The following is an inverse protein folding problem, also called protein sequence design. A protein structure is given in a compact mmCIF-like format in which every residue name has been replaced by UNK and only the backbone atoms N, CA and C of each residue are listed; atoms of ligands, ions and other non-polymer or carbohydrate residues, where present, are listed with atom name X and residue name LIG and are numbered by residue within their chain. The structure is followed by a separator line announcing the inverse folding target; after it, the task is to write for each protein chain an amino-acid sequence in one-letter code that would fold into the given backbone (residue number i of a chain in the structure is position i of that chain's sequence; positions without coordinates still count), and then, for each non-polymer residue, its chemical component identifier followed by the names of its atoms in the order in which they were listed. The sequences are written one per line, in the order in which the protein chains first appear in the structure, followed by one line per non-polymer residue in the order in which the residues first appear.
data_IF_547667242797
#
_entry.id   IF_547667242797
#
_cell.length_a   1.000
_cell.length_b   1.000
_cell.length_c   1.000
_cell.angle_alpha   90.00
_cell.angle_beta   90.00
_cell.angle_gamma   90.00
#
_symmetry.space_group_name_H-M   'P 1'
#
loop_
_entity.id
_entity.type
_entity.pdbx_description
1 polymer ?
#
# COMPACT_ATOMS: atom_id res chain seq x y z
N UNK A 1 14.44 0.30 -10.91
CA UNK A 1 14.71 -0.45 -9.89
C UNK A 1 15.00 0.90 -8.78
N UNK A 2 14.93 2.22 -9.62
CA UNK A 2 15.02 3.71 -8.65
C UNK A 2 13.77 4.28 -8.15
N UNK A 3 12.78 3.91 -8.87
CA UNK A 3 11.35 4.03 -8.65
C UNK A 3 10.82 2.97 -7.18
N UNK A 4 11.31 1.96 -7.30
CA UNK A 4 10.95 1.55 -5.89
C UNK A 4 11.86 1.60 -5.00
N UNK A 5 12.75 1.93 -5.00
CA UNK A 5 13.91 2.42 -3.72
C UNK A 5 13.40 3.79 -3.68
N UNK A 6 12.82 4.40 -3.94
CA UNK A 6 11.98 5.83 -4.00
C UNK A 6 11.15 5.67 -3.36
N UNK A 7 10.01 4.66 -3.76
CA UNK A 7 8.56 4.39 -3.13
C UNK A 7 9.07 3.74 -1.86
N UNK A 8 9.81 2.75 -1.18
CA UNK A 8 9.74 2.62 0.16
C UNK A 8 10.53 3.50 0.53
N UNK A 9 11.52 4.10 0.70
CA UNK A 9 12.24 5.58 1.53
C UNK A 9 10.91 6.11 1.67
N UNK A 10 9.82 6.45 1.00
CA UNK A 10 8.84 7.61 1.09
C UNK A 10 8.04 6.68 2.40
N UNK A 11 7.32 5.35 1.69
CA UNK A 11 6.44 4.77 2.52
C UNK A 11 6.99 4.66 4.13
N UNK A 12 8.44 4.13 4.10
CA UNK A 12 9.07 4.16 5.10
C UNK A 12 8.82 5.86 6.59
N UNK A 13 9.04 6.47 5.84
CA UNK A 13 8.59 7.91 6.60
C UNK A 13 7.33 7.99 7.11
N UNK A 14 6.34 7.31 6.49
CA UNK A 14 4.90 7.36 6.29
C UNK A 14 4.10 6.92 8.20
N UNK A 15 3.60 7.40 8.59
CA UNK A 15 3.60 6.46 9.79
C UNK A 15 1.67 5.59 9.74
N UNK A 16 1.37 5.89 8.39
CA UNK A 16 0.35 5.11 8.02
C UNK A 16 0.52 3.78 7.34
N UNK A 17 1.66 3.70 6.57
CA UNK A 17 1.88 2.97 5.53
C UNK A 17 2.94 2.02 6.54
N UNK A 18 3.08 0.43 6.70
CA UNK A 18 3.91 -0.39 6.94
C UNK A 18 4.30 -1.41 6.04
N UNK A 19 5.30 -1.59 5.93
CA UNK A 19 6.37 -2.59 4.73
C UNK A 19 6.06 -4.02 5.38
N UNK A 20 5.52 -4.85 4.32
CA UNK A 20 5.66 -6.18 4.50
C UNK A 20 6.79 -7.26 4.72
N UNK A 21 7.89 -6.62 4.45
CA UNK A 21 9.14 -6.87 4.68
C UNK A 21 10.08 -5.69 4.93
N UNK A 22 11.13 -5.47 5.63
CA UNK A 22 11.89 -4.19 6.34
C UNK A 22 13.32 -4.85 5.84
N UNK A 23 13.04 -4.90 4.67
CA UNK A 23 14.03 -4.74 3.38
C UNK A 23 14.40 -4.39 2.14
N UNK A 24 15.22 -3.38 2.33
CA UNK A 24 15.04 -2.50 0.87
C UNK A 24 14.85 -3.59 -0.35
N UNK A 25 14.15 -3.11 -1.71
CA UNK A 25 13.56 -4.04 -2.62
C UNK A 25 14.82 -4.63 -3.22
N UNK A 26 14.91 -5.42 -3.69
CA UNK A 26 15.53 -6.68 -4.32
C UNK A 26 15.51 -6.10 -5.79
N UNK A 27 14.04 -5.69 -6.69
CA UNK A 27 13.30 -5.74 -7.47
C UNK A 27 12.78 -4.71 -7.31
N UNK A 28 11.45 -4.44 -8.32
CA UNK A 28 10.68 -3.75 -8.72
C UNK A 28 9.29 -3.74 -8.07
N UNK A 29 9.54 -4.94 -6.82
CA UNK A 29 8.34 -5.08 -6.01
C UNK A 29 8.01 -4.39 -4.42
N UNK A 30 7.13 -3.95 -4.79
CA UNK A 30 7.04 -2.94 -2.97
C UNK A 30 5.62 -4.18 -1.94
N UNK A 31 5.82 -4.32 -0.96
CA UNK A 31 5.04 -4.87 -0.79
C UNK A 31 4.42 -4.14 0.67
N UNK A 32 3.28 -3.21 0.81
CA UNK A 32 3.16 -2.84 1.86
C UNK A 32 1.69 -2.97 2.57
N UNK A 33 1.19 -2.40 3.46
CA UNK A 33 -0.45 -2.56 4.06
C UNK A 33 -0.42 -0.58 3.75
N UNK A 34 -1.83 -0.73 4.15
CA UNK A 34 -2.33 0.91 4.69
C UNK A 34 -2.68 0.63 5.89
N UNK A 35 -2.60 1.74 6.85
CA UNK A 35 -3.62 1.87 8.34
C UNK A 35 -4.42 3.32 8.14
N UNK A 36 -5.58 3.16 8.05
CA UNK A 36 -6.47 4.56 8.11
C UNK A 36 -5.97 4.77 9.49
N UNK A 37 -6.47 6.31 9.97
CA UNK A 37 -6.18 6.70 11.09
C UNK A 37 -6.88 5.72 12.00
N UNK A 38 -7.95 5.80 12.05
CA UNK A 38 -8.78 4.44 13.15
C UNK A 38 -7.75 3.07 13.54
N UNK A 39 -7.29 2.83 12.60
CA UNK A 39 -6.59 1.70 12.57
C UNK A 39 -5.16 2.07 13.24
N UNK A 40 -4.51 2.61 13.21
CA UNK A 40 -3.56 3.37 14.12
C UNK A 40 -3.14 2.54 15.67
N UNK A 41 -4.73 3.52 15.96
CA UNK A 41 -4.51 2.98 17.55
C UNK A 41 -4.93 1.57 18.02
N UNK A 42 -5.28 0.41 17.18
CA UNK A 42 -5.81 -0.74 17.60
C UNK A 42 -4.99 -1.55 17.98
N UNK A 43 -4.65 -2.29 18.51
CA UNK A 43 -3.22 -3.33 19.02
C UNK A 43 -3.50 -4.55 18.21
N UNK A 44 -2.57 -5.20 17.78
CA UNK A 44 -1.63 -6.18 16.81
C UNK A 44 -2.54 -7.49 17.31
N UNK A 45 -4.25 -7.79 17.10
CA UNK A 45 -4.81 -8.97 17.06
C UNK A 45 -5.29 -9.35 15.73
N UNK A 46 -6.05 -10.27 16.16
CA UNK A 46 -6.79 -11.04 14.91
C UNK A 46 -8.02 -10.13 14.29
N UNK A 47 -8.86 -8.98 14.81
CA UNK A 47 -9.41 -8.39 14.42
C UNK A 47 -9.04 -7.16 13.91
N UNK A 48 -7.64 -6.29 13.83
CA UNK A 48 -6.98 -5.73 13.33
C UNK A 48 -6.92 -6.01 11.98
N UNK A 49 -6.21 -7.37 12.29
CA UNK A 49 -5.87 -8.36 10.69
C UNK A 49 -7.01 -8.81 9.84
N UNK A 50 -8.33 -8.87 10.34
CA UNK A 50 -9.29 -8.89 9.54
C UNK A 50 -9.84 -7.39 9.06
N UNK A 51 -9.93 -6.56 9.71
CA UNK A 51 -9.93 -4.68 9.33
C UNK A 51 -8.75 -4.48 7.79
N UNK A 52 -7.73 -5.05 8.24
CA UNK A 52 -6.81 -4.77 7.38
C UNK A 52 -6.96 -5.21 5.93
N UNK A 53 -7.74 -6.72 5.92
CA UNK A 53 -7.85 -6.94 4.99
C UNK A 53 -9.32 -6.38 3.74
N UNK A 54 -10.21 -5.95 4.65
CA UNK A 54 -11.55 -5.20 4.59
C UNK A 54 -10.73 -4.26 3.54
N UNK A 55 -9.98 -2.93 4.26
CA UNK A 55 -9.71 -1.84 4.08
C UNK A 55 -8.75 -2.12 2.47
N UNK A 56 -7.44 -3.01 2.26
CA UNK A 56 -7.08 -3.40 1.12
C UNK A 56 -8.02 -3.70 -0.18
N UNK A 57 -9.26 -3.93 0.31
CA UNK A 57 -10.27 -4.32 -0.95
C UNK A 57 -11.03 -3.23 -0.98
N UNK A 58 -11.76 -2.44 -0.10
CA UNK A 58 -12.43 -1.73 -0.40
C UNK A 58 -11.54 -0.43 -1.01
N UNK A 59 -10.34 -0.05 -0.51
CA UNK A 59 -9.50 0.96 -1.42
C UNK A 59 -9.24 0.44 -3.18
N UNK A 60 -9.01 -0.86 -3.05
CA UNK A 60 -8.70 -1.28 -4.91
C UNK A 60 -10.10 -1.22 -5.32
N UNK A 61 -11.46 -1.44 -4.48
CA UNK A 61 -12.37 -1.43 -5.29
C UNK A 61 -12.81 0.32 -5.83
N UNK A 62 -12.30 1.54 -4.81
CA UNK A 62 -12.53 2.61 -4.99
C UNK A 62 -12.09 3.16 -6.06
N UNK A 63 -10.40 2.57 -6.80
CA UNK A 63 -9.59 2.93 -7.02
C UNK A 63 -10.30 2.31 -8.64
N UNK A 64 -10.76 1.08 -8.93
CA UNK A 64 -10.98 0.58 -10.27
C UNK A 64 -12.46 1.59 -10.35
N UNK A 65 -13.40 2.00 -9.63
CA UNK A 65 -14.10 2.85 -9.74
C UNK A 65 -14.10 4.06 -10.41
N UNK A 66 -13.00 5.00 -9.66
CA UNK A 66 -11.97 6.23 -9.73
C UNK A 66 -11.14 6.29 -11.03
N UNK A 67 -11.21 4.88 -11.65
CA UNK A 67 -10.18 4.76 -12.75
C UNK A 67 -8.87 5.77 -12.98
N UNK A 68 -8.52 5.88 -11.55
CA UNK A 68 -7.51 6.73 -11.78
C UNK A 68 -5.95 5.65 -11.50
N UNK A 69 -6.29 4.78 -10.85
CA UNK A 69 -4.61 3.94 -10.62
C UNK A 69 -5.14 2.32 -10.16
N UNK A 70 -4.29 1.86 -10.60
CA UNK A 70 -4.84 0.29 -9.93
C UNK A 70 -3.46 -0.30 -9.74
N UNK A 71 -3.55 -0.51 -8.30
CA UNK A 71 -2.16 -1.69 -7.78
C UNK A 71 -3.04 -3.37 -7.22
N UNK A 72 -2.36 -4.30 -7.46
CA UNK A 72 -2.56 -5.49 -6.95
C UNK A 72 -2.45 -5.74 -5.48
N UNK A 73 -3.14 -6.70 -5.17
CA UNK A 73 -2.98 -6.78 -3.55
C UNK A 73 -3.65 -8.36 -3.44
N UNK A 74 -2.56 -9.01 -2.40
CA UNK A 74 -2.84 -10.17 -2.01
C UNK A 74 -2.31 -11.05 -0.70
N UNK A 75 -2.81 -11.63 -0.13
CA UNK A 75 -2.35 -12.29 1.33
C UNK A 75 -0.86 -13.27 0.54
N UNK A 76 -0.51 -13.70 1.79
CA UNK A 76 0.75 -14.73 1.88
C UNK A 76 0.85 -15.35 3.04
N UNK A 77 0.67 -16.67 3.33
CA UNK A 77 0.84 -17.33 4.63
C UNK A 77 -0.07 -16.69 5.70
N UNK A 78 1.04 -16.21 6.87
CA UNK A 78 0.27 -15.37 8.04
C UNK A 78 -0.63 -14.23 7.52
N UNK A 79 0.30 -13.44 6.64
CA UNK A 79 0.04 -12.24 6.47
C UNK A 79 -1.43 -12.38 5.81
N UNK A 80 -2.31 -11.18 6.08
CA UNK A 80 -3.44 -10.39 4.95
C UNK A 80 -3.17 -10.04 4.36
N UNK A 81 -4.30 -9.52 3.56
CA UNK A 81 -3.76 -8.90 2.27
C UNK A 81 -3.27 -7.50 2.11
N UNK A 82 -2.12 -7.30 1.33
CA UNK A 82 -1.42 -6.39 1.35
C UNK A 82 -0.77 -5.84 0.17
N UNK A 83 -0.83 -4.36 -0.33
CA UNK A 83 -0.77 -4.37 -1.89
C UNK A 83 0.73 -4.92 -2.16
N UNK A 84 0.86 -5.00 -3.39
CA UNK A 84 2.13 -5.35 -4.06
C UNK A 84 2.26 -3.99 -5.10
N UNK A 85 3.37 -3.14 -5.28
CA UNK A 85 3.58 -2.16 -6.27
C UNK A 85 4.35 -2.67 -6.95
N UNK A 86 4.50 -2.97 -8.32
CA UNK A 86 5.55 -3.45 -9.19
C UNK A 86 5.02 -2.18 -10.44
N UNK A 87 6.77 -1.91 -10.14
CA UNK A 87 7.77 -0.39 -11.44
C UNK A 87 8.00 -0.98 -12.71
N UNK A 88 7.31 -1.75 -13.57
CA UNK A 88 7.92 -2.30 -15.14
C UNK A 88 7.21 -1.63 -16.14
N UNK A 89 6.62 -0.18 -15.55
CA UNK A 89 6.59 0.84 -16.92
C UNK A 89 7.61 1.70 -16.96
N UNK A 90 8.39 1.86 -18.28
CA UNK A 90 9.48 3.06 -17.94
C UNK A 90 9.00 4.38 -18.50
N UNK A 91 7.36 4.54 -18.47
CA UNK A 91 6.67 5.88 -18.60
C UNK A 91 6.59 6.21 -17.10
N UNK A 92 6.81 5.76 -15.99
CA UNK A 92 6.56 6.07 -14.70
C UNK A 92 7.30 7.13 -13.98
N UNK A 93 7.25 8.25 -13.48
CA UNK A 93 7.48 9.11 -12.68
C UNK A 93 7.66 9.32 -11.35
N UNK A 94 8.51 9.88 -10.46
CA UNK A 94 8.79 10.32 -9.63
C UNK A 94 6.77 10.43 -8.86
N UNK A 95 6.53 11.73 -9.61
CA UNK A 95 5.38 12.76 -9.80
C UNK A 95 4.02 11.17 -9.72
N UNK A 96 4.13 10.02 -10.54
CA UNK A 96 3.02 9.00 -10.33
C UNK A 96 3.27 7.77 -8.95
N UNK A 97 4.76 8.28 -8.62
CA UNK A 97 4.73 7.30 -7.69
C UNK A 97 4.10 8.17 -6.33
N UNK A 98 4.15 9.20 -6.19
CA UNK A 98 3.92 10.45 -5.35
C UNK A 98 1.73 10.59 -4.98
N UNK A 99 1.54 10.39 -6.70
CA UNK A 99 -0.17 10.45 -6.55
C UNK A 99 -0.39 9.01 -6.43
N UNK A 100 0.14 7.63 -6.72
CA UNK A 100 -0.32 6.62 -5.97
C UNK A 100 -0.32 6.46 -4.53
N UNK A 101 0.39 7.40 -3.99
CA UNK A 101 0.45 7.43 -2.17
C UNK A 101 -0.49 8.68 -1.76
N UNK A 102 -0.92 9.29 -2.27
CA UNK A 102 -1.63 10.62 -2.14
C UNK A 102 -3.09 9.87 -2.17
N UNK A 103 -3.53 8.86 -3.50
CA UNK A 103 -4.71 8.22 -3.78
C UNK A 103 -4.85 7.44 -2.78
N UNK A 104 -4.18 6.85 -2.43
CA UNK A 104 -4.33 5.46 -1.77
C UNK A 104 -5.07 6.34 0.21
N UNK A 105 -4.19 7.13 0.35
CA UNK A 105 -4.35 7.68 1.46
C UNK A 105 -5.79 8.37 1.16
N UNK A 106 -5.90 9.39 0.25
CA UNK A 106 -7.43 9.97 -0.20
C UNK A 106 -8.54 8.97 -0.05
N UNK A 107 -8.36 7.53 -0.53
CA UNK A 107 -9.52 6.49 -0.48
C UNK A 107 -9.43 6.16 0.35
N UNK A 108 -8.25 5.77 1.27
CA UNK A 108 -8.22 4.64 2.73
C UNK A 108 -8.52 5.98 4.23
N UNK A 109 -8.93 7.29 3.92
CA UNK A 109 -8.66 8.01 5.18
C UNK A 109 -10.29 8.02 6.33
N UNK A 110 -10.83 7.22 5.47
CA UNK A 110 -12.59 7.73 5.92
C UNK A 110 -12.55 5.85 6.22
N UNK A 111 -11.71 5.15 5.91
CA UNK A 111 -12.21 3.65 5.97
C UNK A 111 -11.29 2.63 7.53
#
# INVERSE_FOLDING_TARGET
MELAKYFYKVLKKKDNFKLVFDAEPELTNVCFWYFPPRLKHIPKDSERDQELQKIALKIKAQMVEAGTTMINYQPCGDKVNFFRMVFSNPATRRADVDYLIDEIERLGKDL
#
